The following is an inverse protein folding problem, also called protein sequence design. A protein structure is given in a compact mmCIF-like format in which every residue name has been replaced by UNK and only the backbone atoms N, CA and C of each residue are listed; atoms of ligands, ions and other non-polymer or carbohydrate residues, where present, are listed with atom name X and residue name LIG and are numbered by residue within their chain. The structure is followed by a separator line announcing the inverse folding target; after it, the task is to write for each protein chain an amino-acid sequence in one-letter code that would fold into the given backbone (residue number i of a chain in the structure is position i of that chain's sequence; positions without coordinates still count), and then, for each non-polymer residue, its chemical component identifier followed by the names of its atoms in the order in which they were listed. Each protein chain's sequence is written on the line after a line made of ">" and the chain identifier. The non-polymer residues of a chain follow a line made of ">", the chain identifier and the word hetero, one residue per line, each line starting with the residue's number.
data_IF_619017283766
#
_entry.id   IF_619017283766
#
_cell.length_a   1.000
_cell.length_b   1.000
_cell.length_c   1.000
_cell.angle_alpha   90.00
_cell.angle_beta   90.00
_cell.angle_gamma   90.00
#
_symmetry.space_group_name_H-M   'P 1'
#
loop_
_entity.id
_entity.type
_entity.pdbx_description
1 polymer ?
#
# COMPACT_ATOMS: atom_id res chain seq x y z
N UNK A 1 60.97 26.30 -10.14
CA UNK A 1 60.29 26.46 -11.66
C UNK A 1 59.32 25.52 -10.22
N UNK A 2 58.39 26.35 -10.52
CA UNK A 2 56.56 26.02 -10.18
C UNK A 2 56.36 25.35 -9.02
N UNK A 3 56.00 26.29 -7.37
CA UNK A 3 55.49 25.92 -5.89
C UNK A 3 53.71 26.25 -6.90
N UNK A 4 52.77 25.60 -6.77
CA UNK A 4 51.73 26.19 -6.57
C UNK A 4 50.58 25.24 -5.55
N UNK A 5 50.53 26.15 -4.54
CA UNK A 5 49.76 25.58 -3.44
C UNK A 5 47.92 26.09 -3.87
N UNK A 6 47.18 24.62 -3.93
CA UNK A 6 46.26 24.88 -4.26
C UNK A 6 45.22 25.26 -2.88
N UNK A 7 45.13 26.02 -2.65
CA UNK A 7 44.32 26.45 -0.76
C UNK A 7 42.82 26.37 -1.38
N UNK A 8 42.29 25.37 -1.84
CA UNK A 8 40.80 25.23 -2.41
C UNK A 8 40.21 25.27 -0.77
N UNK A 9 39.44 26.76 -0.86
CA UNK A 9 39.04 27.31 0.06
C UNK A 9 36.86 26.79 0.20
N UNK A 10 36.81 25.79 0.98
CA UNK A 10 35.64 24.61 1.10
C UNK A 10 34.50 26.01 1.40
N UNK A 11 34.04 25.99 0.89
CA UNK A 11 32.55 26.67 0.62
C UNK A 11 31.93 25.44 1.16
N UNK A 12 31.60 26.25 2.56
CA UNK A 12 30.35 25.32 3.40
C UNK A 12 29.13 25.81 3.40
N UNK A 13 28.68 25.30 2.06
CA UNK A 13 26.97 25.53 1.39
C UNK A 13 25.89 24.95 3.16
N UNK A 14 25.61 25.91 3.57
CA UNK A 14 24.66 25.33 4.68
C UNK A 14 23.36 25.22 3.83
N UNK A 15 23.15 24.00 3.97
CA UNK A 15 21.94 23.13 2.86
C UNK A 15 21.23 23.69 4.47
N UNK A 16 20.02 24.71 3.55
CA UNK A 16 18.87 25.00 4.36
C UNK A 16 17.97 23.90 3.86
N UNK A 17 17.56 22.88 4.16
CA UNK A 17 16.94 21.86 4.44
C UNK A 17 15.52 22.62 4.08
N UNK A 18 14.48 22.43 3.54
CA UNK A 18 13.11 22.78 3.84
C UNK A 18 12.45 21.82 4.47
N UNK A 19 12.25 21.74 6.27
CA UNK A 19 11.38 21.03 6.45
C UNK A 19 9.74 21.44 5.72
N UNK A 20 9.90 20.47 5.87
CA UNK A 20 8.23 19.85 4.36
C UNK A 20 7.44 19.87 6.12
N UNK A 21 6.92 20.81 6.65
CA UNK A 21 5.57 20.86 7.24
C UNK A 21 4.35 20.67 7.04
N UNK A 22 4.23 19.15 7.79
CA UNK A 22 3.45 18.90 7.78
C UNK A 22 2.13 18.68 7.15
N UNK A 23 2.16 18.09 5.93
CA UNK A 23 0.43 17.72 5.55
C UNK A 23 0.54 16.10 5.72
N UNK A 24 -0.31 15.52 6.50
CA UNK A 24 -0.55 14.43 6.36
C UNK A 24 -1.57 14.18 5.43
N UNK A 25 -0.83 13.94 4.35
CA UNK A 25 -1.63 14.05 3.16
C UNK A 25 -1.89 12.07 2.34
N UNK A 26 -2.59 12.40 2.21
CA UNK A 26 -2.90 10.80 1.20
C UNK A 26 -1.64 10.38 0.54
N UNK A 27 -1.06 9.00 1.10
CA UNK A 27 -0.27 7.93 0.40
C UNK A 27 -0.77 7.50 -0.49
N UNK A 28 -0.55 6.97 -1.73
CA UNK A 28 -0.52 5.72 -2.16
C UNK A 28 0.99 4.34 -2.09
N UNK A 29 -0.08 3.13 -2.08
CA UNK A 29 0.68 2.48 -2.08
C UNK A 29 0.08 1.17 -2.48
N UNK A 30 1.42 0.38 -3.06
CA UNK A 30 0.78 -0.78 -4.05
C UNK A 30 1.11 -2.23 -3.22
N UNK A 31 0.46 -2.86 -3.42
CA UNK A 31 1.06 -4.55 -3.10
C UNK A 31 0.04 -5.22 -3.40
N UNK A 32 0.13 -6.72 -2.81
CA UNK A 32 -0.71 -8.32 -3.11
C UNK A 32 -1.86 -7.92 -1.75
N UNK A 33 -3.75 -7.78 -2.42
CA UNK A 33 -4.47 -7.59 -1.60
C UNK A 33 -4.74 -8.72 -1.00
N UNK A 34 -5.21 -9.09 0.29
CA UNK A 34 -5.16 -10.06 0.96
C UNK A 34 -6.42 -10.32 1.72
N UNK A 35 -6.99 -11.77 2.66
CA UNK A 35 -7.73 -11.30 3.64
C UNK A 35 -6.44 -11.60 5.12
N UNK A 36 -7.08 -10.70 5.67
CA UNK A 36 -6.34 -9.86 6.85
C UNK A 36 -6.02 -10.97 7.74
N UNK A 37 -7.36 -11.80 8.28
CA UNK A 37 -7.07 -12.68 9.06
C UNK A 37 -5.98 -14.29 8.64
N UNK A 38 -6.23 -14.11 6.98
CA UNK A 38 -5.76 -15.45 6.75
C UNK A 38 -4.39 -15.09 6.58
N UNK A 39 -3.62 -14.16 6.46
CA UNK A 39 -2.06 -13.25 5.65
C UNK A 39 -1.54 -13.21 7.54
N UNK A 40 -2.05 -12.61 8.24
CA UNK A 40 -1.52 -12.41 9.32
C UNK A 40 -1.53 -13.46 10.24
N UNK A 41 -2.84 -14.60 10.02
CA UNK A 41 -2.39 -15.98 10.95
C UNK A 41 -1.44 -16.98 10.63
N UNK A 42 -1.34 -17.07 9.17
CA UNK A 42 -0.92 -17.86 8.26
C UNK A 42 -0.79 -17.77 7.15
N UNK A 43 -0.02 -16.35 6.78
CA UNK A 43 0.86 -15.67 5.66
C UNK A 43 0.51 -16.14 4.20
N UNK A 44 -0.78 -16.22 4.05
CA UNK A 44 -1.52 -16.58 3.06
C UNK A 44 -1.81 -15.68 2.12
N UNK A 45 -1.23 -15.20 0.69
CA UNK A 45 -1.32 -13.94 0.20
C UNK A 45 -2.42 -14.24 -1.34
N UNK A 46 -2.65 -15.31 -1.42
CA UNK A 46 -3.78 -16.10 -2.56
C UNK A 46 -4.96 -15.90 -1.87
N UNK A 47 -6.07 -16.18 -3.21
CA UNK A 47 -7.20 -16.36 -3.19
C UNK A 47 -7.81 -17.47 -2.49
N UNK A 48 -7.04 -18.10 -2.87
CA UNK A 48 -7.33 -20.09 -2.14
C UNK A 48 -6.52 -19.90 -0.99
N UNK A 49 -6.97 -21.50 -0.40
CA UNK A 49 -6.40 -21.48 0.90
C UNK A 49 -6.43 -23.46 0.46
N UNK A 50 -5.42 -24.13 0.05
CA UNK A 50 -5.00 -25.42 -0.28
C UNK A 50 -5.63 -25.60 -1.09
N UNK A 51 -6.77 -26.72 -1.03
CA UNK A 51 -7.87 -26.97 -1.71
C UNK A 51 -9.07 -26.34 -1.94
N UNK A 52 -9.49 -25.36 -1.29
CA UNK A 52 -10.01 -24.38 -0.93
C UNK A 52 -10.39 -23.17 -2.16
N UNK A 53 -11.06 -23.29 -2.93
CA UNK A 53 -10.57 -21.91 -4.07
C UNK A 53 -11.67 -20.77 -3.31
N UNK A 54 -10.95 -19.29 -3.74
CA UNK A 54 -11.55 -18.15 -3.42
C UNK A 54 -12.22 -18.19 -1.94
N UNK A 55 -11.28 -18.80 -1.36
CA UNK A 55 -10.83 -18.54 0.43
C UNK A 55 -11.24 -16.94 0.93
N UNK A 56 -10.39 -16.74 0.06
CA UNK A 56 -9.98 -15.07 0.97
C UNK A 56 -11.55 -14.22 0.37
N UNK A 57 -12.07 -14.16 -0.97
CA UNK A 57 -12.97 -13.83 -1.38
C UNK A 57 -13.92 -13.76 -0.53
N UNK A 58 -14.31 -15.06 -0.14
CA UNK A 58 -15.55 -15.58 0.65
C UNK A 58 -15.32 -14.91 2.18
N UNK A 59 -14.54 -14.86 2.86
CA UNK A 59 -14.13 -14.39 4.11
C UNK A 59 -14.42 -12.61 3.70
N UNK A 60 -13.67 -12.02 2.93
CA UNK A 60 -13.96 -10.26 2.61
C UNK A 60 -15.49 -10.13 2.24
N UNK A 61 -16.41 -11.17 1.46
CA UNK A 61 -17.77 -10.96 1.50
C UNK A 61 -18.47 -11.35 2.50
N UNK A 62 -18.35 -11.84 3.50
CA UNK A 62 -18.18 -12.46 4.96
C UNK A 62 -18.47 -10.78 6.10
N UNK A 63 -17.62 -9.89 5.10
CA UNK A 63 -17.37 -8.42 6.31
C UNK A 63 -15.57 -9.08 6.43
N UNK A 64 -15.08 -9.38 6.23
CA UNK A 64 -13.74 -9.74 7.17
C UNK A 64 -12.83 -8.11 5.82
N UNK A 65 -12.09 -7.81 6.96
CA UNK A 65 -11.08 -6.66 6.51
C UNK A 65 -10.01 -7.45 5.46
N UNK A 66 -9.97 -6.65 4.16
CA UNK A 66 -8.81 -6.83 3.73
C UNK A 66 -7.43 -5.95 4.29
N UNK A 67 -6.36 -6.69 3.46
CA UNK A 67 -5.29 -6.02 3.90
C UNK A 67 -4.66 -5.55 2.75
N UNK A 68 -3.25 -5.18 2.61
CA UNK A 68 -2.10 -5.02 1.86
C UNK A 68 -0.85 -4.80 1.85
N UNK A 69 -0.39 -6.06 1.09
CA UNK A 69 0.96 -6.60 1.62
C UNK A 69 1.98 -5.99 0.65
N UNK A 70 2.73 -4.83 0.80
CA UNK A 70 3.63 -4.38 -0.19
C UNK A 70 5.30 -5.56 -0.30
N UNK A 71 5.93 -4.59 -1.62
CA UNK A 71 6.65 -5.40 -2.03
C UNK A 71 8.07 -6.02 -0.97
N UNK A 72 7.97 -4.77 0.28
CA UNK A 72 8.65 -5.35 1.41
C UNK A 72 8.14 -5.72 2.72
N UNK A 73 7.37 -6.09 2.32
CA UNK A 73 6.53 -7.43 2.96
C UNK A 73 5.64 -6.36 4.32
N UNK A 74 5.54 -5.06 4.46
CA UNK A 74 4.75 -4.13 5.26
C UNK A 74 3.39 -4.64 4.96
N UNK A 75 2.90 -5.25 6.14
CA UNK A 75 1.17 -5.28 5.72
C UNK A 75 0.80 -3.72 6.22
N UNK A 76 -0.84 -3.65 5.61
CA UNK A 76 -1.35 -2.19 5.77
C UNK A 76 -3.01 -2.90 6.11
N UNK A 77 -3.70 -2.75 6.74
CA UNK A 77 -5.17 -3.34 7.01
C UNK A 77 -5.92 -2.20 6.45
N UNK A 78 -6.67 -2.66 5.40
CA UNK A 78 -7.53 -1.64 4.47
C UNK A 78 -8.70 -1.44 5.18
N UNK A 79 -9.48 -0.03 5.42
CA UNK A 79 -10.80 0.08 5.95
C UNK A 79 -11.35 1.19 4.70
N UNK A 80 -11.74 -0.03 4.43
CA UNK A 80 -12.64 0.44 2.75
C UNK A 80 -13.92 -0.78 3.14
N UNK A 81 -14.60 -0.93 1.77
CA UNK A 81 -15.69 -1.88 1.80
C UNK A 81 -15.02 -3.29 1.15
N UNK A 82 -15.06 -3.86 2.17
CA UNK A 82 -14.72 -5.72 1.90
C UNK A 82 -15.31 -6.18 1.05
N UNK A 83 -16.68 -6.28 0.54
CA UNK A 83 -17.28 -6.71 -0.02
C UNK A 83 -17.22 -6.24 -1.67
N UNK A 84 -16.60 -5.25 -1.76
CA UNK A 84 -16.39 -4.34 -3.05
C UNK A 84 -14.18 -5.05 -3.52
N UNK A 85 -14.08 -5.47 -2.48
CA UNK A 85 -12.47 -5.81 -2.56
C UNK A 85 -12.00 -7.74 -2.52
N UNK A 86 -13.80 -7.80 -2.60
CA UNK A 86 -13.57 -9.62 -2.49
C UNK A 86 -13.19 -10.26 -3.38
N UNK A 87 -13.48 -9.61 -4.79
CA UNK A 87 -12.78 -10.32 -6.13
C UNK A 87 -11.37 -10.39 -6.41
N UNK A 88 -10.76 -9.31 -5.52
CA UNK A 88 -9.42 -8.83 -6.01
C UNK A 88 -8.62 -9.59 -5.46
N UNK A 89 -8.64 -10.29 -4.54
CA UNK A 89 -7.63 -10.62 -3.62
C UNK A 89 -7.07 -11.72 -4.27
N UNK A 90 -5.71 -11.71 -3.89
CA UNK A 90 -4.33 -12.45 -4.48
C UNK A 90 -3.74 -11.51 -5.56
N UNK A 91 -4.54 -10.66 -6.35
CA UNK A 91 -4.29 -9.08 -7.27
C UNK A 91 -2.90 -8.42 -6.54
N UNK A 92 -2.33 -7.89 -7.08
CA UNK A 92 -1.95 -6.47 -6.87
C UNK A 92 -2.55 -5.87 -7.10
N UNK A 93 -2.94 -4.63 -6.26
CA UNK A 93 -3.53 -3.63 -6.39
C UNK A 93 -2.99 -2.08 -5.38
N UNK A 94 -3.38 -0.79 -5.99
CA UNK A 94 -2.44 0.04 -5.86
C UNK A 94 -3.70 0.77 -5.07
N UNK A 95 -3.41 1.20 -4.02
CA UNK A 95 -4.23 1.95 -3.02
C UNK A 95 -3.44 3.25 -2.42
N UNK A 96 -4.49 3.85 -2.64
CA UNK A 96 -4.38 5.75 -2.06
C UNK A 96 -5.33 5.98 -1.36
N UNK A 97 -4.63 6.38 0.08
CA UNK A 97 -5.41 7.02 1.37
C UNK A 97 -5.18 7.43 2.38
N UNK A 98 -5.28 7.95 3.79
CA UNK A 98 -4.80 8.02 4.56
C UNK A 98 -4.53 7.60 5.80
N UNK A 99 -3.70 6.94 6.54
CA UNK A 99 -3.31 6.07 7.22
C UNK A 99 -3.17 7.04 8.42
N UNK A 100 -3.95 6.62 9.75
CA UNK A 100 -4.37 7.02 11.07
C UNK A 100 -5.10 5.98 11.76
N UNK A 101 -3.95 6.02 12.99
CA UNK A 101 -3.54 5.08 14.05
C UNK A 101 -3.60 3.26 13.47
N UNK A 102 -2.57 3.51 12.47
CA UNK A 102 -2.04 2.54 11.91
C UNK A 102 -3.13 1.81 10.97
N UNK A 103 -4.18 2.19 10.47
CA UNK A 103 -5.14 2.15 9.64
C UNK A 103 -5.20 2.75 8.29
N UNK A 104 -5.31 2.01 6.91
CA UNK A 104 -5.35 3.02 5.72
C UNK A 104 -6.56 2.85 5.29
N UNK A 105 -7.18 4.40 5.51
CA UNK A 105 -8.26 4.63 5.35
C UNK A 105 -8.14 5.07 3.65
N UNK A 106 -8.82 4.12 2.33
CA UNK A 106 -8.92 4.43 1.27
C UNK A 106 -9.91 4.72 0.55
N UNK A 107 -9.68 5.92 -0.12
CA UNK A 107 -10.19 6.69 -0.71
C UNK A 107 -10.43 6.41 -2.54
N UNK A 108 -9.26 5.39 -2.73
CA UNK A 108 -8.98 5.13 -4.27
C UNK A 108 -8.35 3.54 -3.89
N UNK A 109 -9.00 3.04 -4.83
CA UNK A 109 -8.32 1.30 -5.32
C UNK A 109 -8.00 0.93 -6.69
N UNK A 110 -7.13 0.47 -6.90
CA UNK A 110 -6.95 0.42 -8.59
C UNK A 110 -6.49 -0.90 -8.57
N UNK A 111 -6.94 -1.81 -9.38
CA UNK A 111 -6.44 -3.01 -9.25
C UNK A 111 -5.51 -3.63 -11.15
N UNK A 112 -4.41 -3.62 -11.34
CA UNK A 112 -2.96 -4.01 -11.96
C UNK A 112 -3.72 -5.06 -12.48
N UNK A 113 -4.11 -4.83 -13.55
CA UNK A 113 -4.68 -6.59 -14.95
C UNK A 113 -3.05 -6.00 -16.27
N UNK A 114 -2.27 -6.89 -15.89
CA UNK A 114 -1.22 -6.92 -16.88
C UNK A 114 -0.42 -5.97 -16.95
N UNK A 115 -0.31 -5.02 -15.79
CA UNK A 115 0.36 -3.81 -16.53
C UNK A 115 -0.40 -2.45 -16.40
N UNK A 116 -2.00 -2.96 -16.83
CA UNK A 116 -3.14 -1.73 -16.57
C UNK A 116 -3.86 -1.40 -15.39
N UNK A 117 -3.93 -0.08 -15.05
CA UNK A 117 -4.53 -0.22 -13.77
C UNK A 117 -6.24 0.16 -14.00
N UNK A 118 -7.20 -0.56 -13.48
CA UNK A 118 -8.61 -0.28 -13.42
C UNK A 118 -9.06 -0.43 -12.36
N UNK A 119 -9.98 1.15 -12.06
CA UNK A 119 -10.64 1.34 -10.78
C UNK A 119 -11.37 0.71 -10.25
N UNK A 120 -11.46 0.31 -8.99
CA UNK A 120 -11.84 -1.11 -8.12
C UNK A 120 -13.12 0.07 -7.70
N UNK A 121 -14.25 -0.42 -8.16
CA UNK A 121 -15.65 0.74 -7.43
C UNK A 121 -15.61 0.04 -6.32
N UNK A 122 -15.26 1.05 -4.96
CA UNK A 122 -15.69 0.83 -3.35
C UNK A 122 -17.08 1.08 -2.89
N UNK A 123 -17.74 1.18 -4.07
CA UNK A 123 -19.22 2.07 -3.43
C UNK A 123 -18.93 3.03 -2.51
N UNK A 124 -20.13 3.97 -2.59
CA UNK A 124 -20.38 4.89 -1.57
C UNK A 124 -19.53 4.38 -0.31
N UNK A 125 -18.76 5.18 0.05
CA UNK A 125 -18.45 5.28 1.66
C UNK A 125 -19.44 6.18 2.08
N UNK A 126 -20.54 5.79 2.64
CA UNK A 126 -21.66 7.11 3.65
C UNK A 126 -21.44 7.85 2.68
#
# INVERSE_FOLDING_TARGET
>A
MWKLRFTGLFLVGLLAAPVLLGAQGEITVEGTLVDSKCYLGMGEADDDHGAMASCGAMCLKQGQPAGLVTADDTFHVLVASSTALAGHVGHTVRVTGMVKNGALIVTKAEMNANGRYSEIKLGSMM
#
